data_IF_765572478745
#
_entry.id   IF_765572478745
#
_cell.length_a   1.000
_cell.length_b   1.000
_cell.length_c   1.000
_cell.angle_alpha   90.00
_cell.angle_beta   90.00
_cell.angle_gamma   90.00
#
_symmetry.space_group_name_H-M   'P 1'
#
loop_
_entity.id
_entity.type
_entity.pdbx_description
1 polymer ?
#
# COMPACT_ATOMS: atom_id res chain seq x y z
N UNK A 1 -27.03 3.47 5.34
CA UNK A 1 -25.71 3.23 4.30
C UNK A 1 -25.15 2.40 4.62
N UNK A 2 -24.21 2.87 6.21
CA UNK A 2 -23.16 2.16 6.78
C UNK A 2 -23.30 0.61 6.17
N UNK A 3 -24.78 0.15 6.82
CA UNK A 3 -24.75 -1.22 6.59
C UNK A 3 -24.71 -2.37 5.04
N UNK A 4 -24.96 -1.25 4.31
CA UNK A 4 -25.03 -1.12 2.80
C UNK A 4 -23.52 -1.27 2.64
N UNK A 5 -22.58 -0.57 3.11
CA UNK A 5 -20.79 -0.54 2.73
C UNK A 5 -20.22 -1.51 3.27
N UNK A 6 -20.52 -1.80 4.60
CA UNK A 6 -19.87 -3.48 5.32
C UNK A 6 -20.69 -4.30 4.73
N UNK A 7 -21.70 -4.85 4.33
CA UNK A 7 -22.44 -5.98 3.07
C UNK A 7 -21.72 -6.14 1.98
N UNK A 8 -21.61 -4.82 1.22
CA UNK A 8 -20.68 -4.90 -0.19
C UNK A 8 -19.08 -5.37 0.15
N UNK A 9 -18.48 -4.42 1.50
CA UNK A 9 -17.08 -5.31 1.36
C UNK A 9 -17.34 -6.69 2.15
N UNK A 10 -17.95 -7.02 2.62
CA UNK A 10 -18.21 -8.62 2.89
C UNK A 10 -18.27 -9.56 2.04
N UNK A 11 -19.22 -9.30 0.99
CA UNK A 11 -19.62 -9.69 -0.34
C UNK A 11 -18.04 -10.10 -0.99
N UNK A 12 -17.66 -8.95 -1.19
CA UNK A 12 -16.16 -9.01 -2.12
C UNK A 12 -15.21 -9.61 -1.37
N UNK A 13 -15.06 -9.49 0.18
CA UNK A 13 -14.03 -10.18 0.57
C UNK A 13 -14.22 -12.10 0.47
N UNK A 14 -15.48 -12.32 1.22
CA UNK A 14 -16.16 -13.50 0.17
C UNK A 14 -15.90 -13.99 -0.37
N UNK A 15 -15.59 -13.71 -1.50
CA UNK A 15 -15.35 -13.70 -2.97
C UNK A 15 -17.06 -13.73 -3.75
N UNK A 16 -18.26 -13.35 -3.10
CA UNK A 16 -19.33 -13.32 -3.52
C UNK A 16 -19.29 -12.34 -4.70
N UNK A 17 -18.72 -11.20 -4.64
CA UNK A 17 -19.10 -10.11 -5.35
C UNK A 17 -18.08 -9.55 -5.96
N UNK A 18 -17.71 -9.07 -7.83
CA UNK A 18 -16.26 -8.94 -7.93
C UNK A 18 -15.64 -7.52 -7.94
N UNK A 19 -14.36 -7.96 -7.60
CA UNK A 19 -13.37 -6.39 -7.05
C UNK A 19 -13.48 -5.07 -7.43
N UNK A 20 -13.76 -5.37 -8.86
CA UNK A 20 -14.26 -4.15 -9.80
C UNK A 20 -15.26 -3.73 -9.37
N UNK A 21 -16.42 -4.24 -9.10
CA UNK A 21 -17.87 -4.06 -8.82
C UNK A 21 -18.20 -3.17 -7.64
N UNK A 22 -17.30 -3.38 -6.48
CA UNK A 22 -16.90 -2.42 -5.34
C UNK A 22 -15.87 -1.42 -5.71
N UNK A 23 -15.29 -1.35 -6.40
CA UNK A 23 -14.68 -0.08 -7.24
C UNK A 23 -15.30 0.85 -7.84
N UNK A 24 -16.90 0.41 -8.47
CA UNK A 24 -16.94 1.18 -9.02
C UNK A 24 -17.77 1.89 -8.53
N UNK A 25 -18.21 0.52 -7.19
CA UNK A 25 -19.78 0.87 -6.04
C UNK A 25 -19.06 2.13 -5.27
N UNK A 26 -17.75 2.00 -5.14
CA UNK A 26 -16.98 3.33 -4.02
C UNK A 26 -17.03 4.45 -4.91
N UNK A 27 -16.31 4.55 -5.95
CA UNK A 27 -15.78 5.46 -6.55
C UNK A 27 -17.19 6.14 -7.42
N UNK A 28 -18.16 5.39 -7.17
CA UNK A 28 -19.56 6.50 -7.91
C UNK A 28 -20.49 6.86 -6.70
N UNK A 29 -20.16 6.74 -5.13
CA UNK A 29 -20.88 7.31 -4.13
C UNK A 29 -20.30 7.82 -3.19
N UNK A 30 -18.76 7.54 -3.04
CA UNK A 30 -17.81 8.36 -2.05
C UNK A 30 -18.32 9.66 -1.90
N UNK A 31 -18.32 10.60 -3.06
CA UNK A 31 -18.42 12.10 -2.91
C UNK A 31 -19.85 12.21 -2.21
N UNK A 32 -20.62 11.51 -2.08
CA UNK A 32 -21.99 12.07 -1.68
C UNK A 32 -22.26 11.27 0.18
N UNK A 33 -20.93 10.87 0.35
CA UNK A 33 -20.91 10.61 1.72
C UNK A 33 -19.93 11.79 2.97
N UNK A 34 -21.28 11.93 3.97
CA UNK A 34 -21.05 13.07 4.62
C UNK A 34 -20.39 12.71 5.91
N UNK A 35 -19.70 11.23 6.16
CA UNK A 35 -19.43 11.25 7.42
C UNK A 35 -17.84 11.24 6.90
N UNK A 36 -16.63 12.05 7.56
CA UNK A 36 -15.45 11.86 7.25
C UNK A 36 -14.54 10.35 7.60
N UNK A 37 -14.98 9.86 8.21
CA UNK A 37 -14.79 8.69 9.20
C UNK A 37 -14.86 7.16 8.03
N UNK A 38 -16.53 7.02 7.37
CA UNK A 38 -16.60 6.38 6.67
C UNK A 38 -16.14 6.36 5.24
N UNK A 39 -16.05 7.76 4.82
CA UNK A 39 -15.11 8.24 3.33
C UNK A 39 -13.77 7.91 3.79
N UNK A 40 -13.08 7.81 4.75
CA UNK A 40 -11.87 7.21 5.29
C UNK A 40 -11.72 5.81 5.32
N UNK A 41 -12.79 4.69 5.70
CA UNK A 41 -12.70 3.99 5.56
C UNK A 41 -13.08 3.16 4.35
N UNK A 42 -13.96 3.73 3.56
CA UNK A 42 -14.26 3.39 2.18
C UNK A 42 -12.95 3.60 1.05
N UNK A 43 -12.09 4.81 1.74
CA UNK A 43 -10.89 4.85 0.86
C UNK A 43 -9.98 3.91 0.98
N UNK A 44 -9.53 3.30 1.92
CA UNK A 44 -8.81 2.31 2.62
C UNK A 44 -9.57 0.68 1.68
N UNK A 45 -10.62 0.93 1.83
CA UNK A 45 -11.13 -0.65 1.02
C UNK A 45 -10.74 -0.57 -0.70
N UNK A 46 -10.93 0.40 -0.99
CA UNK A 46 -10.77 0.97 -2.42
C UNK A 46 -9.68 0.54 -2.81
N UNK A 47 -8.44 0.87 -2.11
CA UNK A 47 -7.62 0.69 -1.99
C UNK A 47 -7.03 -0.45 -1.70
N UNK A 48 -7.39 -1.40 -1.03
CA UNK A 48 -7.75 -2.57 -1.06
C UNK A 48 -7.86 -3.29 -1.68
N UNK A 49 -9.31 -3.36 -2.44
CA UNK A 49 -9.97 -4.15 -3.25
C UNK A 49 -9.06 -3.67 -5.11
N UNK A 50 -8.56 -2.44 -5.00
CA UNK A 50 -7.40 -2.07 -6.49
C UNK A 50 -6.20 -3.35 -6.61
N UNK A 51 -5.15 -3.21 -4.95
CA UNK A 51 -4.26 -3.79 -5.20
C UNK A 51 -3.99 -5.12 -4.95
N UNK A 52 -4.89 -5.57 -3.79
CA UNK A 52 -5.27 -7.39 -3.71
C UNK A 52 -5.85 -8.14 -4.51
N UNK A 53 -7.17 -7.68 -4.51
CA UNK A 53 -8.60 -8.46 -4.84
C UNK A 53 -8.92 -8.34 -6.56
N UNK A 54 -8.82 -7.24 -7.17
CA UNK A 54 -8.62 -7.13 -8.59
C UNK A 54 -8.03 -7.77 -9.36
N UNK A 55 -8.19 -8.64 -10.24
CA UNK A 55 -7.97 -9.36 -11.23
C UNK A 55 -6.67 -9.01 -11.80
N UNK A 56 -5.30 -9.66 -11.73
CA UNK A 56 -4.15 -9.08 -11.87
C UNK A 56 -4.13 -8.70 -13.70
N UNK A 57 -4.67 -9.20 -14.63
CA UNK A 57 -5.12 -9.05 -15.52
C UNK A 57 -5.57 -7.50 -15.52
N UNK A 58 -6.60 -7.14 -14.86
CA UNK A 58 -7.15 -6.01 -15.19
C UNK A 58 -6.84 -4.76 -14.52
N UNK A 59 -5.74 -5.18 -13.17
CA UNK A 59 -5.90 -4.53 -12.02
C UNK A 59 -4.33 -2.82 -12.69
N UNK A 60 -4.23 -3.14 -13.86
CA UNK A 60 -3.52 -2.25 -14.50
C UNK A 60 -4.52 -0.92 -15.05
N UNK A 61 -5.19 -1.33 -15.66
CA UNK A 61 -6.37 -0.66 -16.53
C UNK A 61 -7.36 -0.08 -15.05
N UNK A 62 -7.52 -0.78 -14.01
CA UNK A 62 -8.38 -0.87 -13.02
C UNK A 62 -7.44 0.89 -11.93
N UNK A 63 -6.23 0.25 -12.22
CA UNK A 63 -5.60 1.44 -11.21
C UNK A 63 -5.41 2.51 -12.08
N UNK A 64 -5.28 2.96 -12.89
CA UNK A 64 -5.72 4.06 -13.80
C UNK A 64 -7.04 4.85 -13.60
N UNK A 65 -7.71 3.81 -13.95
CA UNK A 65 -9.37 4.41 -13.57
C UNK A 65 -9.63 5.26 -12.54
N UNK A 66 -9.31 4.00 -11.32
CA UNK A 66 -9.26 4.97 -9.88
C UNK A 66 -9.04 6.53 -9.66
N UNK A 67 -7.55 6.18 -10.44
CA UNK A 67 -6.88 7.48 -10.32
C UNK A 67 -7.57 8.87 -11.01
N UNK A 68 -8.20 8.45 -12.48
CA UNK A 68 -8.96 9.49 -13.13
C UNK A 68 -10.10 9.94 -12.33
N UNK A 69 -11.09 8.58 -11.75
CA UNK A 69 -12.20 9.27 -11.11
C UNK A 69 -11.76 9.25 -9.79
N UNK A 70 -11.01 9.33 -8.82
CA UNK A 70 -10.39 10.40 -7.53
C UNK A 70 -9.92 11.53 -7.82
N UNK A 71 -9.11 11.76 -9.27
CA UNK A 71 -9.40 13.26 -9.58
C UNK A 71 -10.39 14.20 -9.85
N UNK A 72 -11.21 13.66 -10.61
CA UNK A 72 -12.62 14.14 -10.71
C UNK A 72 -13.47 14.18 -9.63
N UNK A 73 -13.11 13.18 -8.43
CA UNK A 73 -14.06 13.73 -7.28
C UNK A 73 -13.31 14.55 -6.47
N UNK A 74 -12.12 14.96 -6.74
CA UNK A 74 -11.04 16.03 -5.73
C UNK A 74 -11.78 17.43 -6.06
N UNK A 75 -12.08 17.30 -7.76
CA UNK A 75 -12.23 18.64 -8.52
C UNK A 75 -13.85 19.09 -8.17
N UNK A 76 -15.17 18.12 -7.98
CA UNK A 76 -16.01 17.88 -7.31
C UNK A 76 -16.33 18.39 -5.94
N UNK A 77 -15.38 17.87 -5.16
CA UNK A 77 -15.46 18.14 -3.59
C UNK A 77 -15.84 19.52 -3.14
N UNK A 78 -16.33 19.91 -2.00
CA UNK A 78 -16.28 20.88 -1.59
C UNK A 78 -15.22 21.46 -0.86
N UNK A 79 -14.72 22.76 -1.39
CA UNK A 79 -13.54 23.37 -1.26
C UNK A 79 -13.20 23.80 0.06
N UNK A 80 -12.27 22.96 0.49
CA UNK A 80 -11.67 23.09 2.11
C UNK A 80 -11.61 21.71 2.74
N UNK A 81 -12.88 21.07 2.22
CA UNK A 81 -13.22 19.81 3.08
C UNK A 81 -12.38 18.71 3.36
N UNK A 82 -12.60 18.12 4.77
CA UNK A 82 -11.88 16.91 4.58
C UNK A 82 -11.79 15.94 3.68
N UNK A 83 -13.01 15.73 2.97
CA UNK A 83 -13.49 14.98 1.92
C UNK A 83 -12.45 15.17 0.82
N UNK A 84 -12.32 16.19 0.69
CA UNK A 84 -11.57 16.87 -0.60
C UNK A 84 -10.11 16.78 -0.46
N UNK A 85 -9.28 16.67 0.85
CA UNK A 85 -8.10 16.15 1.34
C UNK A 85 -7.81 14.47 1.47
N UNK A 86 -8.79 14.08 2.10
CA UNK A 86 -8.71 12.16 2.53
C UNK A 86 -9.01 11.74 -0.04
N UNK A 87 -9.78 12.21 -0.63
CA UNK A 87 -9.81 12.13 -2.17
C UNK A 87 -8.45 12.61 -2.65
N UNK A 88 -7.77 13.62 -2.52
CA UNK A 88 -6.26 13.95 -2.93
C UNK A 88 -5.41 12.83 -2.60
N UNK A 89 -5.77 12.74 -1.02
CA UNK A 89 -4.41 11.49 -0.51
C UNK A 89 -4.68 10.27 -1.36
N UNK A 90 -5.97 9.89 -1.73
CA UNK A 90 -6.48 8.64 -2.46
C UNK A 90 -5.82 9.08 -3.71
N UNK A 91 -6.14 9.92 -4.32
CA UNK A 91 -5.60 9.88 -5.80
C UNK A 91 -4.04 10.08 -5.91
N UNK A 92 -3.74 10.84 -5.18
CA UNK A 92 -1.49 10.15 -4.70
C UNK A 92 -1.50 8.92 -4.92
N UNK A 93 -1.87 8.28 -3.73
CA UNK A 93 -1.77 6.90 -3.81
C UNK A 93 -2.18 5.43 -5.05
N UNK A 94 -2.75 6.27 -5.95
CA UNK A 94 -3.28 5.96 -6.92
C UNK A 94 -2.81 6.14 -8.63
N UNK A 95 -1.81 7.50 -8.23
CA UNK A 95 -1.38 7.72 -9.43
C UNK A 95 -0.49 6.92 -10.13
N UNK A 96 0.02 6.25 -11.36
CA UNK A 96 0.39 5.09 -12.09
C UNK A 96 0.91 5.90 -12.99
N UNK A 97 0.08 6.64 -14.00
CA UNK A 97 0.85 6.93 -15.25
C UNK A 97 1.28 8.53 -15.45
N UNK A 98 2.35 8.85 -16.22
CA UNK A 98 2.59 9.91 -16.54
C UNK A 98 1.82 11.39 -16.65
N UNK A 99 0.75 11.43 -16.70
CA UNK A 99 -0.15 12.43 -16.59
C UNK A 99 -1.01 12.36 -15.08
N UNK A 100 -1.01 11.50 -14.71
CA UNK A 100 -1.64 11.86 -13.33
C UNK A 100 -0.23 11.80 -12.13
N UNK A 101 0.59 11.77 -12.22
CA UNK A 101 2.07 11.93 -11.62
C UNK A 101 2.68 13.15 -12.04
N UNK A 102 1.80 13.83 -13.07
CA UNK A 102 2.43 15.31 -13.34
C UNK A 102 1.50 15.89 -12.90
N UNK A 103 0.30 15.65 -12.40
CA UNK A 103 -0.91 16.19 -11.29
C UNK A 103 -0.02 16.81 -9.98
N UNK A 104 0.26 15.31 -9.72
CA UNK A 104 1.12 14.68 -8.65
C UNK A 104 2.53 15.89 -8.41
N UNK A 105 3.18 15.82 -9.09
CA UNK A 105 4.18 16.85 -9.36
C UNK A 105 3.87 18.53 -9.18
N UNK A 106 2.91 19.02 -9.70
CA UNK A 106 2.45 20.10 -9.99
C UNK A 106 1.96 20.84 -8.78
N UNK A 107 1.08 19.52 -7.72
CA UNK A 107 0.39 19.82 -6.83
C UNK A 107 2.08 19.97 -5.69
N UNK A 108 2.81 19.16 -5.74
CA UNK A 108 4.25 18.89 -4.58
C UNK A 108 4.44 20.38 -5.19
N UNK A 109 5.20 20.81 -6.14
CA UNK A 109 5.86 22.03 -6.42
C UNK A 109 5.13 23.55 -6.33
N UNK A 110 4.06 23.38 -6.55
CA UNK A 110 2.79 24.47 -6.13
C UNK A 110 2.69 24.96 -7.81
N UNK A 111 3.00 24.15 -8.99
CA UNK A 111 2.63 25.12 -9.97
C UNK A 111 0.82 24.52 -10.86
N UNK A 112 0.70 23.78 -9.85
CA UNK A 112 -0.95 23.36 -10.11
C UNK A 112 -0.91 23.41 -8.79
N UNK A 113 -2.50 23.41 -8.21
CA UNK A 113 -3.05 24.10 -6.86
C UNK A 113 -4.85 24.18 -6.82
N UNK A 114 -5.27 23.25 -6.13
CA UNK A 114 -6.75 22.96 -5.75
C UNK A 114 -7.19 23.95 -4.67
N UNK A 115 -8.23 24.18 -4.93
CA UNK A 115 -8.96 25.50 -4.41
C UNK A 115 -9.79 25.07 -2.96
N UNK A 116 -9.09 26.26 -2.21
CA UNK A 116 -9.28 25.50 -0.47
C UNK A 116 -8.90 24.73 -0.05
N UNK A 117 -7.47 23.96 -0.19
CA UNK A 117 -6.66 23.14 0.31
C UNK A 117 -5.16 23.26 -0.69
N UNK A 118 -4.37 23.95 0.80
CA UNK A 118 -3.42 24.33 0.37
C UNK A 118 -2.55 23.39 0.42
N UNK A 119 -1.26 22.77 0.26
CA UNK A 119 -0.52 21.92 0.53
C UNK A 119 0.87 22.06 1.58
N UNK A 120 0.19 21.77 2.84
CA UNK A 120 0.71 21.72 4.34
C UNK A 120 2.16 20.99 3.56
N UNK A 121 2.99 20.78 4.78
CA UNK A 121 3.89 19.59 5.03
C UNK A 121 3.76 18.18 5.12
N UNK A 122 2.42 18.13 6.02
CA UNK A 122 2.09 16.39 5.71
C UNK A 122 1.89 15.59 4.43
N UNK A 123 0.73 16.61 3.75
CA UNK A 123 0.55 16.76 2.67
C UNK A 123 1.15 16.68 1.52
N UNK A 124 2.32 17.34 1.40
CA UNK A 124 3.95 16.93 0.63
C UNK A 124 4.35 16.31 0.82
N UNK A 125 4.50 15.41 2.23
CA UNK A 125 5.15 13.99 2.02
C UNK A 125 4.44 13.29 1.70
N UNK A 126 3.19 13.10 1.52
CA UNK A 126 2.41 11.82 0.93
C UNK A 126 2.67 11.83 -0.80
N UNK A 127 2.50 12.90 -1.18
CA UNK A 127 2.76 13.75 -2.69
C UNK A 127 4.44 13.23 -3.08
N UNK A 128 5.20 13.16 -2.27
CA UNK A 128 6.64 12.84 -2.63
C UNK A 128 6.74 11.63 -2.50
N UNK A 129 6.04 11.00 -1.69
CA UNK A 129 5.59 9.51 -1.34
C UNK A 129 5.48 8.87 -2.41
N UNK A 130 4.36 8.98 -3.04
CA UNK A 130 3.73 8.93 -4.23
C UNK A 130 4.72 9.15 -5.62
N UNK A 131 5.21 10.25 -5.62
CA UNK A 131 6.29 10.30 -6.92
C UNK A 131 7.59 9.50 -6.89
N UNK A 132 8.16 8.88 -5.59
CA UNK A 132 8.66 7.97 -5.38
C UNK A 132 8.85 6.89 -5.78
N UNK A 133 7.53 6.50 -5.27
CA UNK A 133 6.63 4.90 -5.61
C UNK A 133 6.90 4.96 -7.40
N UNK A 134 6.47 6.30 -8.29
CA UNK A 134 5.98 6.55 -9.48
C UNK A 134 7.84 7.15 -10.02
N UNK A 135 8.57 7.28 -9.60
CA UNK A 135 10.02 6.91 -10.09
C UNK A 135 10.24 8.21 -10.80
N UNK A 136 9.12 9.14 -10.04
CA UNK A 136 9.77 10.93 -10.42
C UNK A 136 10.17 11.75 -9.22
N UNK A 137 10.39 11.04 -8.19
CA UNK A 137 11.39 11.70 -6.96
C UNK A 137 12.17 10.69 -6.46
N UNK A 138 13.42 10.87 -5.22
CA UNK A 138 14.06 10.26 -5.32
C UNK A 138 14.88 10.80 -3.85
N UNK A 139 16.39 10.72 -3.50
CA UNK A 139 16.91 10.79 -2.27
C UNK A 139 17.35 12.32 -2.23
N UNK A 140 17.08 13.05 -3.35
CA UNK A 140 17.62 14.93 -3.73
C UNK A 140 16.46 15.44 -3.26
N UNK A 141 15.07 15.21 -3.40
CA UNK A 141 13.87 15.55 -3.30
C UNK A 141 13.35 14.94 -1.78
N UNK A 142 14.14 14.07 -0.90
CA UNK A 142 13.01 13.61 0.01
C UNK A 142 14.10 14.60 0.89
N UNK A 143 15.31 14.48 0.74
CA UNK A 143 16.45 15.46 1.62
C UNK A 143 16.34 16.57 1.82
N UNK A 144 15.72 17.12 0.49
CA UNK A 144 15.84 18.58 0.53
C UNK A 144 14.28 19.07 1.51
N UNK A 145 13.40 17.96 1.32
CA UNK A 145 12.25 17.99 2.68
C UNK A 145 12.39 18.22 3.18
N UNK A 146 12.87 16.78 3.80
CA UNK A 146 13.26 16.99 5.41
C UNK A 146 14.33 17.74 6.14
N UNK A 147 15.32 18.70 5.42
CA UNK A 147 15.86 19.70 5.80
C UNK A 147 14.53 20.91 6.11
N UNK A 148 13.64 20.82 5.46
CA UNK A 148 12.81 21.94 6.07
C UNK A 148 11.74 20.92 7.03
N UNK A 149 11.71 19.63 7.58
CA UNK A 149 10.60 19.25 8.11
C UNK A 149 11.36 18.40 9.38
N UNK A 150 12.73 18.34 9.88
CA UNK A 150 13.17 17.01 10.57
C UNK A 150 12.53 17.17 12.37
N UNK A 151 10.80 16.67 11.85
CA UNK A 151 10.42 15.95 13.24
C UNK A 151 10.64 14.83 13.13
N UNK A 152 9.68 14.53 14.23
CA UNK A 152 9.86 13.26 14.69
C UNK A 152 8.82 12.09 13.57
N UNK A 153 7.81 13.41 12.83
CA UNK A 153 6.89 12.21 11.62
C UNK A 153 7.19 13.01 10.54
N UNK A 154 8.64 13.85 10.46
CA UNK A 154 9.28 14.48 8.93
C UNK A 154 9.80 13.10 8.88
N UNK A 155 10.89 13.10 9.54
CA UNK A 155 11.57 11.28 9.87
C UNK A 155 10.84 10.55 9.31
N UNK A 156 9.76 9.90 9.80
CA UNK A 156 9.33 8.41 9.58
C UNK A 156 8.42 9.04 8.45
N UNK A 157 8.15 9.89 7.95
CA UNK A 157 7.64 10.12 6.31
C UNK A 157 8.90 10.26 5.03
N UNK A 158 10.06 10.60 5.75
CA UNK A 158 11.07 10.55 4.88
C UNK A 158 11.04 9.30 4.52
N UNK A 159 11.29 8.48 5.84
CA UNK A 159 11.61 6.95 5.65
C UNK A 159 10.82 6.14 4.80
N UNK A 160 9.33 6.25 5.50
CA UNK A 160 8.75 5.65 4.50
C UNK A 160 8.58 6.06 2.63
N UNK A 161 8.97 7.15 2.57
CA UNK A 161 9.09 8.09 1.08
C UNK A 161 10.73 7.11 0.25
N UNK A 162 11.34 6.84 1.01
CA UNK A 162 12.88 6.34 1.19
C UNK A 162 12.74 4.65 0.15
N UNK A 163 12.02 4.23 1.54
CA UNK A 163 12.02 2.74 1.20
C UNK A 163 10.53 2.37 -1.01
N UNK A 164 9.82 3.98 -0.53
CA UNK A 164 8.96 3.55 -1.54
C UNK A 164 9.90 3.55 -3.07
N UNK A 165 10.98 3.90 -2.94
CA UNK A 165 12.03 4.63 -4.33
C UNK A 165 11.53 3.38 -5.26
N UNK A 166 11.33 3.68 -6.15
CA UNK A 166 11.30 2.38 -7.38
C UNK A 166 12.12 2.04 -8.56
N UNK A 167 13.46 1.66 -7.18
CA UNK A 167 14.62 1.12 -8.10
C UNK A 167 14.82 -0.34 -7.23
N UNK A 168 15.52 -0.69 -8.23
CA UNK A 168 16.46 -2.51 -7.45
C UNK A 168 17.32 -1.96 -6.03
N UNK A 169 17.78 -1.01 -6.27
CA UNK A 169 18.82 -0.75 -5.47
C UNK A 169 18.59 0.23 -4.09
N UNK A 170 17.22 0.92 -4.40
CA UNK A 170 16.63 1.01 -3.07
C UNK A 170 15.88 0.37 -2.61
N UNK A 171 14.81 -0.61 -2.96
CA UNK A 171 14.36 -1.59 -2.90
C UNK A 171 15.41 -2.45 -1.76
N UNK A 172 16.96 -2.86 -2.04
CA UNK A 172 17.82 -3.82 -1.40
C UNK A 172 18.27 -3.01 -0.50
N UNK A 173 18.42 -1.72 -0.29
CA UNK A 173 18.81 -0.49 0.49
C UNK A 173 17.97 -0.82 1.61
N UNK A 174 16.97 -0.78 1.18
CA UNK A 174 15.36 -0.73 2.21
C UNK A 174 15.72 -2.09 3.00
N UNK A 175 15.46 -3.29 2.10
CA UNK A 175 15.59 -4.23 2.96
C UNK A 175 16.62 -4.43 3.82
N UNK A 176 18.05 -4.13 3.23
CA UNK A 176 19.00 -4.48 3.68
C UNK A 176 18.90 -3.64 5.58
N UNK A 177 18.23 -2.33 5.28
CA UNK A 177 18.08 -1.26 6.25
C UNK A 177 16.95 -1.83 7.59
N UNK A 178 16.03 -2.70 7.34
CA UNK A 178 14.74 -2.94 8.38
C UNK A 178 15.12 -4.74 8.81
N UNK A 179 15.69 -5.27 7.45
CA UNK A 179 16.05 -7.29 7.92
C UNK A 179 17.07 -7.48 8.40
N UNK A 180 18.00 -6.55 7.74
CA UNK A 180 19.70 -6.96 7.96
C UNK A 180 20.21 -6.42 9.29
N UNK A 181 20.18 -5.31 9.25
CA UNK A 181 20.82 -4.16 10.34
C UNK A 181 19.96 -4.19 11.70
N UNK A 182 20.63 -3.86 12.33
CA UNK A 182 20.20 -3.88 13.93
C UNK A 182 20.44 -1.62 14.23
N UNK A 183 19.38 -1.49 15.02
CA UNK A 183 18.89 -0.10 15.56
C UNK A 183 18.23 0.72 14.90
N UNK A 184 17.55 0.35 13.61
CA UNK A 184 16.74 1.13 13.49
C UNK A 184 15.22 1.65 14.42
N UNK A 185 14.54 2.59 15.15
CA UNK A 185 13.74 2.63 15.62
C UNK A 185 12.25 2.18 15.10
N UNK A 186 11.38 1.54 16.10
CA UNK A 186 10.33 1.20 15.92
C UNK A 186 9.62 1.70 14.69
N UNK A 187 9.25 2.98 14.89
CA UNK A 187 8.18 3.74 14.34
C UNK A 187 9.09 4.27 12.81
N UNK A 188 10.03 4.27 12.44
CA UNK A 188 10.65 4.32 11.49
C UNK A 188 11.20 3.02 11.09
N UNK A 189 10.86 1.81 11.66
CA UNK A 189 11.04 0.34 10.97
C UNK A 189 9.07 0.44 10.14
N UNK A 190 8.24 0.55 10.95
CA UNK A 190 6.75 0.10 10.66
C UNK A 190 6.71 1.33 9.23
N UNK A 191 6.76 2.43 9.10
CA UNK A 191 6.70 3.47 8.14
C UNK A 191 7.53 3.07 6.83
N UNK A 192 8.90 2.74 6.99
CA UNK A 192 9.62 1.91 6.02
C UNK A 192 9.08 0.77 5.51
N UNK A 193 8.43 -0.02 6.50
CA UNK A 193 7.79 -1.38 5.75
C UNK A 193 6.47 -0.78 4.74
N UNK A 194 5.51 -0.13 5.43
CA UNK A 194 4.72 0.41 4.42
C UNK A 194 5.34 1.41 3.10
N UNK A 195 6.47 1.56 3.03
CA UNK A 195 6.75 2.39 2.28
C UNK A 195 7.29 1.20 1.60
N UNK A 196 7.88 0.58 1.75
CA UNK A 196 8.80 -0.88 0.76
C UNK A 196 7.49 -1.09 -0.12
N UNK A 197 6.52 -1.95 0.37
CA UNK A 197 5.45 -2.12 -0.30
C UNK A 197 4.67 -0.86 -0.67
N UNK A 198 4.97 -0.13 -0.93
CA UNK A 198 4.74 1.31 -2.06
C UNK A 198 5.49 1.43 -3.35
N UNK A 199 4.31 0.60 -3.92
CA UNK A 199 5.21 -0.12 -5.55
C UNK A 199 4.30 -0.06 -6.65
N UNK A 200 4.66 0.71 -7.80
CA UNK A 200 3.80 0.31 -8.76
C UNK A 200 4.36 -0.71 -9.73
N UNK A 201 5.00 -1.14 -9.40
CA UNK A 201 6.18 -2.52 -10.07
C UNK A 201 6.35 -3.82 -9.16
N UNK A 202 5.38 -4.65 -9.53
CA UNK A 202 5.50 -5.75 -8.43
C UNK A 202 7.20 -6.51 -8.78
N UNK A 203 7.59 -6.63 -9.85
CA UNK A 203 8.67 -7.14 -10.27
C UNK A 203 10.24 -6.62 -9.41
N UNK A 204 10.00 -5.20 -8.52
CA UNK A 204 10.49 -4.88 -7.82
C UNK A 204 10.89 -5.52 -5.99
N UNK A 205 9.69 -6.38 -6.20
CA UNK A 205 9.67 -6.74 -5.09
C UNK A 205 9.99 -8.17 -5.11
N UNK A 206 10.12 -9.09 -6.13
CA UNK A 206 10.03 -10.68 -6.57
C UNK A 206 11.63 -11.15 -5.72
N UNK A 207 12.67 -9.94 -5.97
CA UNK A 207 13.72 -11.02 -5.17
C UNK A 207 13.42 -10.57 -3.74
N UNK A 208 12.66 -10.29 -3.09
CA UNK A 208 12.68 -10.40 -2.02
C UNK A 208 11.60 -11.76 -1.14
N UNK A 209 11.26 -12.23 -2.24
CA UNK A 209 10.51 -13.56 -1.68
C UNK A 209 11.31 -14.60 -0.89
N UNK A 210 12.36 -15.02 -1.67
CA UNK A 210 12.77 -15.96 -0.27
C UNK A 210 13.85 -15.46 0.94
N UNK A 211 14.50 -14.09 0.18
CA UNK A 211 14.90 -13.45 1.53
C UNK A 211 14.12 -13.57 2.63
N UNK A 212 12.66 -13.05 2.49
CA UNK A 212 11.80 -13.21 3.41
C UNK A 212 11.67 -14.30 4.52
N UNK A 213 11.16 -15.38 3.60
CA UNK A 213 11.46 -16.74 4.06
C UNK A 213 12.48 -17.45 5.36
N UNK A 214 13.71 -17.03 4.66
CA UNK A 214 15.07 -17.17 5.34
C UNK A 214 15.53 -16.23 6.29
N UNK A 215 14.81 -15.06 6.62
CA UNK A 215 14.94 -14.46 7.19
C UNK A 215 14.21 -14.44 9.05
N UNK A 216 13.25 -15.29 8.53
CA UNK A 216 11.82 -15.30 9.26
C UNK A 216 12.21 -15.97 11.11
N UNK A 217 12.87 -16.89 11.00
CA UNK A 217 13.37 -17.39 12.02
C UNK A 217 14.49 -16.51 12.52
N UNK A 218 15.16 -16.09 12.17
CA UNK A 218 16.38 -15.07 12.64
C UNK A 218 15.68 -13.68 13.03
N UNK A 219 14.63 -12.99 12.45
CA UNK A 219 14.28 -12.15 13.01
C UNK A 219 12.90 -11.92 14.36
N UNK A 220 12.69 -13.24 14.10
CA UNK A 220 11.98 -13.74 15.35
C UNK A 220 12.17 -13.87 16.56
N UNK A 221 13.64 -14.22 16.33
CA UNK A 221 14.08 -14.91 17.89
C UNK A 221 15.33 -13.58 18.36
N UNK A 222 15.93 -13.04 17.15
CA UNK A 222 16.39 -11.44 17.99
C UNK A 222 16.22 -10.36 17.76
N UNK A 223 14.99 -10.11 17.05
CA UNK A 223 14.32 -8.81 17.12
C UNK A 223 13.24 -8.53 18.15
N UNK A 224 13.39 -7.43 18.92
CA UNK A 224 11.73 -6.96 19.63
C UNK A 224 10.69 -7.40 19.11
N UNK A 225 10.07 -7.84 20.06
CA UNK A 225 8.66 -8.48 19.79
C UNK A 225 7.91 -7.81 18.42
N UNK A 226 7.54 -6.35 18.82
CA UNK A 226 6.57 -5.48 18.07
C UNK A 226 7.51 -5.22 16.79
N UNK A 227 8.69 -5.29 16.44
CA UNK A 227 9.58 -5.32 14.94
C UNK A 227 9.58 -6.94 14.44
N UNK A 228 9.35 -7.83 15.35
CA UNK A 228 9.40 -8.85 14.53
C UNK A 228 8.02 -9.34 13.78
N UNK A 229 6.93 -8.50 15.14
CA UNK A 229 5.26 -9.04 14.21
C UNK A 229 5.05 -8.24 12.97
N UNK A 230 5.89 -7.06 12.72
CA UNK A 230 5.56 -5.82 11.86
C UNK A 230 6.68 -6.89 10.43
N UNK A 231 7.37 -6.79 10.73
CA UNK A 231 8.58 -7.77 9.75
C UNK A 231 7.53 -8.75 9.26
N UNK A 232 7.16 -9.16 9.77
CA UNK A 232 6.42 -11.36 9.43
C UNK A 232 5.05 -10.62 8.67
N UNK A 233 4.44 -9.46 9.41
CA UNK A 233 3.26 -9.24 8.86
C UNK A 233 3.43 -8.54 7.41
N UNK A 234 4.26 -7.38 7.72
CA UNK A 234 4.12 -5.61 6.53
C UNK A 234 5.10 -6.68 5.79
N UNK A 235 6.01 -7.59 5.27
CA UNK A 235 6.70 -7.85 4.44
C UNK A 235 6.21 -9.33 3.56
N UNK A 236 5.35 -9.83 4.12
CA UNK A 236 4.63 -11.34 3.57
C UNK A 236 4.03 -10.48 2.24
N UNK A 237 4.93 -11.43 1.28
CA UNK A 237 4.85 -11.16 -0.28
C UNK A 237 3.10 -11.76 -1.00
N UNK A 238 2.11 -11.12 -0.10
CA UNK A 238 0.97 -11.06 -0.90
C UNK A 238 0.40 -10.63 -1.91
N UNK A 239 1.01 -9.20 -2.72
CA UNK A 239 0.92 -9.14 -3.76
C UNK A 239 1.19 -9.95 -4.73
N UNK A 240 2.08 -10.42 -4.70
CA UNK A 240 3.07 -11.67 -5.81
C UNK A 240 2.33 -13.34 -5.49
N UNK A 241 1.08 -13.48 -4.38
CA UNK A 241 0.69 -14.15 -4.13
C UNK A 241 -0.43 -15.05 -5.84
N UNK A 242 -0.49 -14.04 -6.37
CA UNK A 242 -0.78 -14.54 -7.66
C UNK A 242 0.38 -14.82 -9.30
N UNK A 243 1.31 -14.65 -8.65
CA UNK A 243 2.41 -15.20 -9.77
C UNK A 243 2.90 -16.57 -9.17
N UNK A 244 2.41 -17.61 -10.53
CA UNK A 244 2.65 -19.06 -10.04
C UNK A 244 4.37 -19.53 -9.79
N UNK A 245 4.83 -18.78 -10.34
CA UNK A 245 6.62 -18.78 -10.73
C UNK A 245 7.07 -18.52 -9.04
N UNK A 246 6.58 -17.77 -8.56
CA UNK A 246 6.81 -17.57 -7.39
C UNK A 246 6.57 -18.53 -5.93
N UNK A 247 5.19 -19.01 -5.97
CA UNK A 247 5.02 -20.54 -5.06
C UNK A 247 4.96 -19.33 -3.34
N UNK A 248 4.30 -18.02 -3.23
CA UNK A 248 4.47 -17.64 -2.25
C UNK A 248 3.85 -18.88 -1.18
N UNK A 249 2.77 -19.42 -1.33
CA UNK A 249 2.03 -20.46 -0.39
C UNK A 249 2.35 -21.31 -0.17
N UNK A 250 2.88 -22.12 -1.29
CA UNK A 250 3.68 -23.48 -1.44
C UNK A 250 4.81 -23.32 -0.29
N UNK A 251 5.60 -21.92 -0.41
CA UNK A 251 7.07 -21.63 0.49
C UNK A 251 6.51 -21.27 1.83
N UNK A 252 5.42 -20.91 1.87
CA UNK A 252 4.93 -20.63 3.41
C UNK A 252 4.77 -21.84 3.75
N UNK A 253 3.81 -22.83 3.11
CA UNK A 253 3.50 -24.68 4.07
C UNK A 253 4.99 -24.83 4.18
N UNK A 254 5.88 -24.95 2.95
CA UNK A 254 6.68 -25.39 3.38
C UNK A 254 7.72 -24.94 4.46
N UNK A 255 7.92 -24.00 4.85
CA UNK A 255 8.31 -23.13 5.87
C UNK A 255 7.84 -23.76 7.13
N UNK A 256 6.06 -23.51 7.29
CA UNK A 256 5.73 -24.12 8.21
C UNK A 256 5.63 -25.57 8.83
N UNK A 257 6.20 -26.53 7.86
CA UNK A 257 6.54 -27.89 7.51
C UNK A 257 7.43 -28.03 8.66
N UNK A 258 8.76 -27.31 8.10
CA UNK A 258 9.70 -26.90 8.30
C UNK A 258 10.18 -26.24 10.11
N UNK A 259 9.38 -25.90 10.45
CA UNK A 259 9.81 -24.73 11.55
C UNK A 259 8.61 -25.79 12.42
N UNK A 260 7.76 -26.79 12.08
CA UNK A 260 7.29 -27.60 13.33
C UNK A 260 6.46 -26.86 14.37
N UNK A 261 6.46 -26.94 15.42
CA UNK A 261 6.06 -26.42 16.63
C UNK A 261 7.35 -25.36 17.80
N UNK A 262 8.86 -24.92 16.90
CA UNK A 262 9.80 -24.27 17.65
C UNK A 262 9.22 -22.88 18.18
N UNK A 263 8.30 -22.38 17.43
CA UNK A 263 7.78 -21.06 17.46
C UNK A 263 6.43 -20.37 17.15
N UNK A 264 5.59 -21.10 18.27
CA UNK A 264 3.87 -21.34 17.96
C UNK A 264 3.51 -19.64 17.98
N UNK A 265 3.81 -18.20 18.14
CA UNK A 265 3.91 -17.37 17.91
C UNK A 265 3.80 -16.79 16.19
N UNK A 266 5.07 -17.25 15.51
CA UNK A 266 5.60 -17.41 14.09
C UNK A 266 4.47 -17.81 13.38
N UNK A 267 4.21 -19.22 13.96
CA UNK A 267 3.71 -19.78 13.12
C UNK A 267 2.20 -19.31 13.00
N UNK A 268 1.41 -18.99 13.82
CA UNK A 268 0.10 -18.28 14.04
C UNK A 268 0.16 -17.45 13.45
N UNK A 269 1.13 -16.07 13.30
CA UNK A 269 1.36 -15.12 12.65
C UNK A 269 1.08 -15.37 10.86
N UNK A 270 2.03 -16.41 10.73
CA UNK A 270 2.47 -17.18 9.22
C UNK A 270 0.78 -17.53 8.33
N UNK A 271 0.57 -17.91 9.41
CA UNK A 271 -1.10 -18.83 9.15
C UNK A 271 -2.00 -17.68 8.40
N UNK A 272 -2.10 -16.75 9.72
CA UNK A 272 -3.13 -15.71 9.52
C UNK A 272 -2.97 -14.65 8.38
N UNK A 273 -1.54 -14.45 7.62
CA UNK A 273 -1.30 -13.95 6.07
C UNK A 273 -1.14 -14.58 5.05
N UNK A 274 -1.02 -15.75 5.77
CA UNK A 274 -1.66 -17.10 4.45
C UNK A 274 -2.77 -16.73 4.38
N UNK A 275 -3.47 -16.64 5.07
CA UNK A 275 -5.37 -16.85 5.01
C UNK A 275 -5.87 -15.36 4.12
N UNK A 276 -4.90 -14.45 4.51
CA UNK A 276 -4.96 -13.52 3.81
C UNK A 276 -4.29 -13.42 2.42
N UNK A 277 -3.49 -13.70 2.01
CA UNK A 277 -3.41 -14.57 0.24
C UNK A 277 -4.24 -15.05 -0.45
N UNK A 278 -4.62 -16.03 0.58
CA UNK A 278 -5.79 -17.09 -0.08
C UNK A 278 -6.85 -16.56 -0.31
N UNK A 279 -7.57 -16.12 0.73
CA UNK A 279 -8.79 -15.28 0.55
C UNK A 279 -8.55 -14.03 -0.75
N UNK A 280 -7.21 -13.74 -0.73
CA UNK A 280 -6.83 -12.55 -2.19
C UNK A 280 -7.42 -13.12 -3.44
N UNK A 281 -6.79 -14.35 -3.59
CA UNK A 281 -6.57 -15.16 -4.69
C UNK A 281 -8.04 -15.91 -4.92
N UNK A 282 -8.95 -15.95 -3.91
CA UNK A 282 -10.58 -16.55 -4.27
C UNK A 282 -10.98 -15.49 -4.74
N UNK A 283 -10.73 -13.83 -4.14
CA UNK A 283 -11.60 -12.96 -4.73
C UNK A 283 -11.32 -12.19 -6.40
N UNK A 284 -10.05 -12.68 -6.33
CA UNK A 284 -9.08 -12.57 -7.86
C UNK A 284 -9.94 -13.36 -8.75
N UNK A 285 -9.93 -14.27 -8.62
CA UNK A 285 -10.67 -15.39 -9.16
C UNK A 285 -12.46 -15.39 -9.54
N UNK A 286 -12.87 -14.81 -8.47
CA UNK A 286 -14.38 -14.00 -8.85
C UNK A 286 -14.51 -12.73 -9.51
N UNK A 287 -13.38 -12.04 -9.37
CA UNK A 287 -12.93 -10.94 -10.21
C UNK A 287 -13.25 -11.13 -11.73
N UNK A 288 -11.81 -11.95 -12.03
CA UNK A 288 -12.15 -12.81 -13.62
C UNK A 288 -12.95 -13.46 -14.00
N UNK A 289 -14.23 -14.29 -13.01
CA UNK A 289 -15.59 -14.75 -13.80
C UNK A 289 -16.26 -13.22 -13.96
N UNK A 290 -16.27 -12.32 -13.77
CA UNK A 290 -17.07 -11.26 -14.46
C UNK A 290 -17.00 -11.14 -15.46
N UNK A 291 -16.04 -11.27 -15.94
CA UNK A 291 -15.86 -10.87 -17.54
C UNK A 291 -15.00 -9.25 -17.50
#
# INVERSE_FOLDING_TARGET
RALVWNAAWDMTRDAEWPARAFVDLVLGNVGAESDSSVVLVLLRQLQTATDSYVAPEHRVATKRSVADRLWTLVEAAQEGSDTQLQLLKAFAVHATTAPQLDVVAGLADGSRTVAGLPVDTDLRWELLTSLAAGGRAGEAEITAHLATDDTANGRQAAASARAAIATPEAKAAAWDAMVTREGMPNAILETSLLGFNRTHEDALLEPFVEPYFASLETVWTTRGNDMAQDLVQLLYPTALASRPELDVLGRTDAFLAALGDRHPGLRRMLLEVKDGAERALRVQAADRAAG
#
